data_IF_177893456856
#
_entry.id   IF_177893456856
#
_cell.length_a   1.000
_cell.length_b   1.000
_cell.length_c   1.000
_cell.angle_alpha   90.00
_cell.angle_beta   90.00
_cell.angle_gamma   90.00
#
_symmetry.space_group_name_H-M   'P 1'
#
loop_
_entity.id
_entity.type
_entity.pdbx_description
1 polymer ?
#
# COMPACT_ATOMS: atom_id res chain seq x y z
N UNK A 1 12.11 -14.51 -74.73
CA UNK A 1 10.56 -14.18 -74.22
C UNK A 1 10.28 -15.00 -73.17
N UNK A 2 10.23 -14.97 -72.11
CA UNK A 2 9.57 -15.47 -70.57
C UNK A 2 10.02 -15.01 -69.26
N UNK A 3 9.24 -14.10 -69.08
CA UNK A 3 9.67 -13.51 -67.73
C UNK A 3 9.47 -14.13 -66.32
N UNK A 4 10.30 -14.41 -65.77
CA UNK A 4 10.15 -15.53 -64.30
C UNK A 4 9.42 -14.26 -63.41
N UNK A 5 8.23 -15.04 -62.90
CA UNK A 5 7.50 -13.79 -61.99
C UNK A 5 8.47 -14.69 -60.43
N UNK A 6 8.83 -13.20 -60.02
CA UNK A 6 9.22 -13.19 -58.55
C UNK A 6 7.93 -13.13 -57.79
N UNK A 7 7.72 -14.50 -57.12
CA UNK A 7 6.32 -14.35 -56.29
C UNK A 7 6.89 -13.98 -54.70
N UNK A 8 6.69 -12.78 -54.51
CA UNK A 8 6.81 -12.04 -53.35
C UNK A 8 5.82 -12.96 -51.92
N UNK A 9 6.33 -13.72 -51.26
CA UNK A 9 5.76 -14.64 -50.00
C UNK A 9 5.30 -13.33 -49.27
N UNK A 10 4.58 -12.38 -48.86
CA UNK A 10 4.50 -11.85 -47.81
C UNK A 10 3.84 -12.67 -46.41
N UNK A 11 5.06 -13.19 -45.94
CA UNK A 11 4.31 -13.42 -44.86
C UNK A 11 4.23 -12.52 -43.21
N UNK A 12 2.73 -12.88 -43.24
CA UNK A 12 1.96 -12.40 -42.26
C UNK A 12 2.56 -12.48 -40.90
N UNK A 13 3.25 -11.58 -40.59
CA UNK A 13 3.58 -12.14 -39.05
C UNK A 13 2.12 -11.53 -38.17
N UNK A 14 1.37 -12.29 -37.78
CA UNK A 14 0.26 -12.16 -36.87
C UNK A 14 0.98 -11.90 -35.77
N UNK A 15 0.92 -10.55 -35.62
CA UNK A 15 0.93 -9.55 -34.52
C UNK A 15 -0.50 -10.47 -33.32
N UNK A 16 0.00 -11.17 -32.65
CA UNK A 16 -1.07 -11.84 -31.44
C UNK A 16 -0.70 -11.00 -30.42
N UNK A 17 -1.46 -9.72 -30.55
CA UNK A 17 -1.48 -8.91 -29.60
C UNK A 17 -1.91 -9.71 -28.16
N UNK A 18 -0.27 -9.48 -27.58
CA UNK A 18 -0.92 -9.71 -25.97
C UNK A 18 -1.72 -9.00 -25.54
N UNK A 19 -2.76 -8.89 -25.51
CA UNK A 19 -3.61 -8.24 -25.07
C UNK A 19 -3.57 -8.99 -23.27
N UNK A 20 -3.06 -8.34 -22.82
CA UNK A 20 -2.73 -8.28 -21.32
C UNK A 20 -4.68 -8.88 -21.13
N UNK A 21 -4.86 -9.86 -21.23
CA UNK A 21 -6.35 -10.94 -20.44
C UNK A 21 -5.86 -9.90 -18.80
N UNK A 22 -6.72 -8.95 -19.07
CA UNK A 22 -7.10 -8.66 -17.50
C UNK A 22 -7.64 -9.80 -16.74
N UNK A 23 -6.93 -10.14 -15.83
CA UNK A 23 -6.85 -11.50 -15.52
C UNK A 23 -8.15 -11.33 -14.52
N UNK A 24 -9.05 -11.80 -15.06
CA UNK A 24 -10.70 -11.57 -14.54
C UNK A 24 -10.12 -12.03 -12.79
N UNK A 25 -10.85 -11.39 -12.02
CA UNK A 25 -10.85 -11.45 -10.68
C UNK A 25 -11.38 -13.29 -10.45
N UNK A 26 -10.36 -14.18 -10.50
CA UNK A 26 -10.58 -15.53 -10.16
C UNK A 26 -10.63 -16.52 -9.66
N UNK A 27 -11.35 -16.46 -8.52
CA UNK A 27 -11.41 -16.97 -6.83
C UNK A 27 -12.86 -16.78 -6.19
N UNK A 28 -13.73 -15.61 -6.30
CA UNK A 28 -14.49 -15.24 -5.27
C UNK A 28 -15.98 -14.91 -6.10
N UNK A 29 -16.84 -15.80 -6.50
CA UNK A 29 -18.05 -15.61 -7.39
C UNK A 29 -18.93 -14.54 -6.67
N UNK A 30 -18.52 -13.63 -5.81
CA UNK A 30 -19.06 -12.69 -5.12
C UNK A 30 -19.17 -11.13 -5.16
N UNK A 31 -18.01 -11.16 -5.84
CA UNK A 31 -17.28 -10.24 -6.18
C UNK A 31 -18.28 -9.30 -7.69
N UNK A 32 -18.88 -8.28 -7.52
CA UNK A 32 -19.32 -7.76 -8.82
C UNK A 32 -18.75 -7.40 -10.24
N UNK A 33 -18.82 -7.89 -10.97
CA UNK A 33 -17.88 -7.15 -12.02
C UNK A 33 -18.38 -5.77 -12.35
N UNK A 34 -16.80 -4.64 -12.32
CA UNK A 34 -16.32 -3.55 -12.37
C UNK A 34 -16.31 -3.03 -10.69
N UNK A 35 -16.34 -4.17 -9.81
CA UNK A 35 -16.68 -3.78 -8.65
C UNK A 35 -15.53 -2.61 -7.92
N UNK A 36 -15.02 -1.44 -7.81
CA UNK A 36 -14.05 -0.86 -7.66
C UNK A 36 -12.90 -1.10 -7.14
N UNK A 37 -13.23 -2.13 -5.91
CA UNK A 37 -12.12 -2.67 -5.38
C UNK A 37 -11.60 -4.11 -5.48
N UNK A 38 -11.98 -4.74 -6.55
CA UNK A 38 -11.64 -5.62 -6.61
C UNK A 38 -10.26 -5.71 -7.30
N UNK A 39 -9.29 -4.92 -7.51
CA UNK A 39 -7.65 -5.06 -7.68
C UNK A 39 -7.51 -5.27 -6.15
N UNK A 40 -7.77 -4.72 -5.11
CA UNK A 40 -7.46 -4.73 -3.76
C UNK A 40 -7.75 -5.88 -3.37
N UNK A 41 -9.16 -6.40 -3.75
CA UNK A 41 -9.54 -7.79 -3.11
C UNK A 41 -8.46 -9.03 -4.04
N UNK A 42 -7.88 -8.82 -5.00
CA UNK A 42 -6.95 -9.71 -6.02
C UNK A 42 -5.63 -9.72 -4.96
N UNK A 43 -5.16 -7.94 -4.75
CA UNK A 43 -4.06 -8.01 -3.68
C UNK A 43 -4.00 -8.81 -2.53
N UNK A 44 -5.04 -8.66 -1.64
CA UNK A 44 -4.80 -8.96 -0.58
C UNK A 44 -5.31 -10.80 -0.07
N UNK A 45 -5.76 -11.26 -1.50
CA UNK A 45 -5.44 -13.01 -1.77
C UNK A 45 -4.49 -13.52 -1.77
N UNK A 46 -3.85 -12.64 -3.16
CA UNK A 46 -2.66 -12.80 -3.72
C UNK A 46 -0.83 -12.44 -2.40
N UNK A 47 -1.57 -11.59 -1.65
CA UNK A 47 -0.72 -11.56 -0.47
C UNK A 47 -1.05 -12.80 0.68
N UNK A 48 -2.11 -13.37 0.97
CA UNK A 48 -2.04 -13.86 1.83
C UNK A 48 -2.76 -13.49 2.89
N UNK A 49 -3.24 -12.37 2.97
CA UNK A 49 -4.27 -11.43 3.47
C UNK A 49 -5.54 -12.09 3.80
N UNK A 50 -6.64 -12.63 2.58
CA UNK A 50 -7.45 -13.46 2.84
C UNK A 50 -7.76 -14.17 2.38
N UNK A 51 -8.67 -15.47 2.88
CA UNK A 51 -8.27 -17.25 2.54
C UNK A 51 -9.28 -16.90 0.84
N UNK A 52 -8.46 -18.05 -0.03
CA UNK A 52 -9.23 -18.05 -0.84
C UNK A 52 -10.28 -19.22 -1.50
N UNK A 53 -11.14 -18.94 -0.36
CA UNK A 53 -12.48 -19.26 -0.88
C UNK A 53 -13.25 -18.32 -1.61
N UNK A 54 -14.88 -19.27 -1.70
CA UNK A 54 -15.29 -19.13 -2.87
C UNK A 54 -16.67 -17.46 -2.48
N UNK A 55 -16.31 -17.27 -1.55
CA UNK A 55 -17.07 -15.77 -1.41
C UNK A 55 -16.39 -14.40 -0.14
N UNK A 56 -15.96 -13.47 -0.92
CA UNK A 56 -15.19 -12.78 -0.76
C UNK A 56 -16.14 -11.26 0.75
N UNK A 57 -17.45 -11.51 0.31
CA UNK A 57 -18.46 -10.53 0.93
C UNK A 57 -18.13 -8.88 0.62
N UNK A 58 -17.79 -8.61 -0.42
CA UNK A 58 -17.03 -6.97 -0.81
C UNK A 58 -17.91 -5.93 -0.01
N UNK A 59 -19.31 -6.30 0.33
CA UNK A 59 -19.98 -5.28 0.69
C UNK A 59 -20.76 -5.26 1.98
N UNK A 60 -20.31 -6.46 2.45
CA UNK A 60 -20.73 -6.17 3.86
C UNK A 60 -19.57 -5.93 4.89
N UNK A 61 -20.42 -5.34 6.15
CA UNK A 61 -19.57 -4.44 6.76
C UNK A 61 -18.61 -5.70 7.85
N UNK A 62 -16.87 -4.76 8.07
CA UNK A 62 -16.14 -5.89 8.58
C UNK A 62 -16.19 -5.88 9.89
N UNK A 63 -16.05 -7.37 10.26
CA UNK A 63 -16.55 -6.96 12.00
C UNK A 63 -15.26 -7.40 12.79
N UNK A 64 -15.27 -6.98 14.04
CA UNK A 64 -14.32 -6.59 14.64
C UNK A 64 -12.77 -7.50 14.73
N UNK A 65 -13.75 -9.22 14.95
CA UNK A 65 -12.73 -10.59 14.65
C UNK A 65 -12.21 -10.38 13.33
N UNK A 66 -12.51 -10.22 12.10
CA UNK A 66 -12.62 -10.36 10.99
C UNK A 66 -11.33 -9.08 10.79
N UNK A 67 -11.26 -8.03 11.14
CA UNK A 67 -10.26 -6.72 10.84
C UNK A 67 -9.42 -7.14 11.86
N UNK A 68 -9.17 -8.08 13.28
CA UNK A 68 -8.33 -8.51 13.68
C UNK A 68 -7.38 -9.72 12.62
N UNK A 69 -8.08 -10.42 12.26
CA UNK A 69 -7.41 -11.38 11.49
C UNK A 69 -6.77 -11.12 10.15
N UNK A 70 -7.18 -9.81 9.49
CA UNK A 70 -6.64 -9.25 8.71
C UNK A 70 -5.24 -8.19 8.91
N UNK A 71 -5.68 -7.50 10.42
CA UNK A 71 -3.85 -7.14 10.88
C UNK A 71 -2.87 -8.48 11.08
N UNK A 72 -3.72 -9.48 11.62
CA UNK A 72 -2.52 -10.48 11.89
C UNK A 72 -1.75 -11.22 10.69
N UNK A 73 -2.14 -11.47 10.20
CA UNK A 73 -2.27 -11.92 8.10
C UNK A 73 -1.22 -10.59 7.91
N UNK A 74 -0.92 -9.87 8.11
CA UNK A 74 -0.03 -8.46 7.66
C UNK A 74 1.05 -8.73 8.62
N UNK A 75 1.40 -9.60 9.67
CA UNK A 75 2.61 -9.92 10.40
C UNK A 75 2.83 -10.98 10.80
N UNK A 76 1.96 -12.18 10.43
CA UNK A 76 2.01 -13.52 10.95
C UNK A 76 0.96 -14.42 10.20
N UNK A 77 1.31 -14.03 8.80
CA UNK A 77 0.52 -15.34 8.08
C UNK A 77 -0.10 -16.47 8.56
N UNK A 78 0.45 -16.81 9.31
CA UNK A 78 0.61 -18.72 10.07
C UNK A 78 0.48 -18.76 11.02
N UNK A 79 0.45 -17.76 12.20
CA UNK A 79 0.37 -18.00 13.20
C UNK A 79 -0.95 -19.82 13.85
N UNK A 80 -0.60 -19.88 14.57
CA UNK A 80 -1.31 -21.34 14.92
C UNK A 80 -2.18 -20.85 15.84
N UNK A 81 -3.60 -21.56 15.85
CA UNK A 81 -5.05 -21.40 16.31
C UNK A 81 -4.46 -21.51 18.00
N UNK A 82 -5.40 -20.70 18.65
CA UNK A 82 -5.39 -20.59 20.21
C UNK A 82 -6.37 -20.39 20.83
N UNK A 83 -6.61 -20.16 22.32
CA UNK A 83 -7.94 -19.69 22.53
C UNK A 83 -7.40 -18.51 22.70
N UNK A 84 -9.03 -17.75 23.48
CA UNK A 84 -8.67 -16.25 23.82
C UNK A 84 -9.34 -16.38 25.34
N UNK A 85 -8.63 -15.17 25.98
CA UNK A 85 -9.02 -14.70 27.45
C UNK A 85 -10.27 -13.92 27.30
N UNK A 86 -11.00 -13.98 26.45
CA UNK A 86 -12.18 -13.42 25.88
C UNK A 86 -13.60 -13.88 26.40
N UNK A 87 -14.97 -14.15 27.37
CA UNK A 87 -15.51 -14.23 27.63
C UNK A 87 -16.83 -15.02 25.95
N UNK A 88 -16.81 -13.35 25.53
CA UNK A 88 -17.63 -14.22 23.93
C UNK A 88 -16.84 -14.45 23.06
N UNK A 89 -15.73 -15.01 22.93
CA UNK A 89 -14.76 -15.67 22.14
C UNK A 89 -14.17 -17.05 22.42
N UNK A 90 -15.26 -17.76 22.37
CA UNK A 90 -15.13 -19.35 22.51
C UNK A 90 -13.99 -20.19 21.52
N UNK A 91 -13.16 -20.81 22.33
CA UNK A 91 -12.04 -21.34 21.52
C UNK A 91 -11.99 -22.45 20.44
N UNK A 92 -13.46 -22.93 20.38
CA UNK A 92 -14.07 -22.84 18.41
C UNK A 92 -13.99 -21.67 17.61
N UNK A 93 -14.50 -20.65 17.85
CA UNK A 93 -13.94 -19.46 16.97
C UNK A 93 -13.34 -19.50 16.02
N UNK A 94 -13.73 -19.19 14.98
CA UNK A 94 -12.45 -19.47 13.60
C UNK A 94 -11.47 -18.57 13.84
N UNK A 95 -11.67 -17.40 14.12
CA UNK A 95 -10.71 -15.88 14.54
C UNK A 95 -10.16 -15.87 16.21
N UNK A 96 -10.66 -17.04 17.05
CA UNK A 96 -9.54 -16.94 17.94
C UNK A 96 -8.13 -16.51 18.45
N UNK A 97 -7.75 -17.09 17.19
CA UNK A 97 -6.08 -17.35 17.56
C UNK A 97 -5.66 -15.96 16.66
N UNK A 98 -6.30 -15.68 16.22
CA UNK A 98 -5.93 -14.03 15.46
C UNK A 98 -6.62 -12.66 16.05
N UNK A 99 -7.61 -12.85 17.01
CA UNK A 99 -8.10 -12.17 18.28
C UNK A 99 -7.01 -12.51 19.23
N UNK A 100 -6.18 -13.47 19.97
CA UNK A 100 -5.74 -13.47 21.04
C UNK A 100 -4.18 -13.04 20.71
N UNK A 101 -3.76 -13.30 19.25
CA UNK A 101 -2.34 -12.78 19.04
C UNK A 101 -2.28 -11.25 18.78
N UNK A 102 -3.55 -10.84 17.99
CA UNK A 102 -3.18 -8.98 17.99
C UNK A 102 -3.54 -8.54 19.32
N UNK A 103 -4.13 -8.98 20.50
CA UNK A 103 -4.29 -8.27 21.46
C UNK A 103 -2.96 -9.13 22.71
N UNK A 104 -2.40 -9.56 22.16
CA UNK A 104 -0.73 -9.61 23.21
C UNK A 104 0.28 -8.81 22.57
N UNK A 105 0.16 -8.35 21.13
CA UNK A 105 0.89 -7.57 20.72
C UNK A 105 0.01 -6.22 20.55
N UNK A 106 -1.13 -5.55 21.36
CA UNK A 106 -1.18 -4.55 21.16
C UNK A 106 -1.70 -3.94 19.94
N UNK A 107 -2.21 -4.70 18.82
CA UNK A 107 -2.90 -4.41 17.79
C UNK A 107 -4.37 -4.04 17.95
N UNK A 108 -4.94 -5.12 18.90
CA UNK A 108 -6.48 -5.02 19.52
C UNK A 108 -6.72 -4.82 20.94
N UNK A 109 -7.73 -4.51 21.33
CA UNK A 109 -7.75 -4.63 22.92
C UNK A 109 -9.65 -5.32 22.80
N UNK A 110 -9.71 -5.75 24.09
CA UNK A 110 -11.24 -6.28 24.30
C UNK A 110 -11.68 -5.02 25.38
N UNK A 111 -12.87 -4.96 25.47
CA UNK A 111 -13.61 -3.87 26.62
C UNK A 111 -13.33 -4.49 28.43
N UNK A 112 -13.80 -3.86 29.14
CA UNK A 112 -13.36 -3.65 30.61
C UNK A 112 -14.28 -5.16 31.03
N UNK A 113 -15.15 -4.84 30.58
CA UNK A 113 -16.34 -6.06 31.08
C UNK A 113 -15.70 -7.50 31.09
N UNK A 114 -14.40 -7.73 30.14
CA UNK A 114 -13.59 -9.01 29.73
C UNK A 114 -14.52 -10.11 28.29
N UNK A 115 -15.29 -8.77 27.82
CA UNK A 115 -16.03 -9.26 26.33
C UNK A 115 -14.58 -8.46 25.03
N UNK A 116 -14.64 -9.06 23.41
CA UNK A 116 -14.08 -8.66 22.60
C UNK A 116 -15.09 -7.77 21.84
N UNK A 117 -16.31 -8.72 21.79
CA UNK A 117 -17.41 -8.41 20.36
C UNK A 117 -16.71 -8.63 19.00
N UNK A 118 -16.34 -9.57 18.88
CA UNK A 118 -16.10 -9.99 17.66
C UNK A 118 -17.39 -10.01 16.16
N UNK A 119 -18.30 -10.01 16.86
CA UNK A 119 -19.28 -9.77 15.01
C UNK A 119 -19.78 -8.51 15.44
N UNK A 120 -19.57 -7.22 16.40
CA UNK A 120 -19.78 -5.97 15.90
C UNK A 120 -18.75 -5.69 14.81
N UNK A 121 -19.42 -4.28 14.40
CA UNK A 121 -18.77 -3.65 12.77
C UNK A 121 -18.01 -2.96 13.02
N UNK A 122 -16.78 -2.46 12.63
CA UNK A 122 -15.59 -1.34 12.56
C UNK A 122 -15.90 -0.74 11.96
N UNK A 123 -15.97 0.82 12.52
CA UNK A 123 -15.87 1.84 11.96
C UNK A 123 -14.53 2.13 11.81
N UNK A 124 -15.01 3.39 10.07
CA UNK A 124 -13.89 3.66 9.81
C UNK A 124 -12.93 4.60 10.26
N UNK A 125 -13.18 5.18 11.45
CA UNK A 125 -12.30 5.96 12.74
C UNK A 125 -11.40 4.69 13.61
N UNK A 126 -12.25 3.73 14.01
CA UNK A 126 -11.11 2.46 14.56
C UNK A 126 -10.69 1.89 13.70
N UNK A 127 -10.75 1.80 12.53
CA UNK A 127 -10.02 1.03 11.69
C UNK A 127 -8.53 2.16 11.41
N UNK A 128 -8.79 3.00 11.36
CA UNK A 128 -7.93 4.32 11.89
C UNK A 128 -6.78 4.10 12.65
N UNK A 129 -7.26 4.28 13.44
CA UNK A 129 -6.55 3.66 15.12
C UNK A 129 -5.84 2.08 14.65
N UNK A 130 -6.47 0.97 14.37
CA UNK A 130 -6.09 0.09 14.42
C UNK A 130 -4.56 -0.44 13.61
N UNK A 131 -4.70 0.91 12.34
CA UNK A 131 -3.41 0.71 11.13
C UNK A 131 -2.60 1.62 11.95
N UNK A 132 -3.09 2.45 12.41
CA UNK A 132 -1.86 3.58 13.25
C UNK A 132 -1.01 2.76 14.60
N UNK A 133 -2.01 1.86 15.19
CA UNK A 133 -1.35 0.66 15.84
C UNK A 133 -0.44 -0.45 14.86
N UNK A 134 -0.68 -0.63 14.07
CA UNK A 134 0.28 -1.46 12.87
C UNK A 134 1.33 -1.29 12.52
N UNK A 135 0.95 -0.28 11.75
CA UNK A 135 2.14 0.92 10.15
C UNK A 135 2.80 1.80 10.94
N UNK A 136 4.19 1.30 11.76
CA UNK A 136 4.61 2.70 12.39
C UNK A 136 5.14 3.53 11.69
N UNK A 137 5.30 3.35 10.06
CA UNK A 137 5.76 4.45 9.21
C UNK A 137 4.54 5.66 9.54
N UNK A 138 3.55 5.33 10.16
CA UNK A 138 2.15 6.14 10.18
C UNK A 138 2.21 7.08 11.24
N UNK A 139 3.74 6.53 12.24
CA UNK A 139 4.22 7.75 13.25
C UNK A 139 5.23 8.32 12.89
N UNK A 140 5.93 7.74 11.92
CA UNK A 140 7.11 8.41 11.11
C UNK A 140 7.26 9.90 10.91
N UNK A 141 7.79 10.85 10.94
CA UNK A 141 8.43 11.82 10.00
C UNK A 141 9.23 11.74 8.26
N UNK A 142 10.33 10.43 8.95
CA UNK A 142 11.19 10.31 7.84
C UNK A 142 10.65 10.40 6.33
N UNK A 143 9.48 10.09 6.12
CA UNK A 143 8.89 10.33 4.70
C UNK A 143 7.42 10.99 4.33
N UNK A 144 8.41 12.15 4.75
CA UNK A 144 7.27 13.19 4.18
C UNK A 144 6.87 13.34 2.62
N UNK A 145 5.87 12.83 2.37
CA UNK A 145 4.94 13.18 0.96
C UNK A 145 4.74 14.54 1.12
N UNK A 146 4.88 15.80 0.24
CA UNK A 146 4.25 16.92 -0.15
C UNK A 146 3.44 17.15 -0.50
N UNK A 147 2.32 16.79 0.50
CA UNK A 147 0.83 16.94 0.21
C UNK A 147 0.44 18.10 1.66
N UNK A 148 -0.33 18.69 1.04
CA UNK A 148 -1.49 20.21 1.49
C UNK A 148 -1.84 18.94 2.33
N UNK A 149 -1.83 19.43 3.37
CA UNK A 149 -2.68 19.28 4.92
C UNK A 149 -3.95 18.72 4.43
N UNK A 150 -4.50 17.16 4.65
CA UNK A 150 -5.74 16.87 3.94
C UNK A 150 -6.93 17.05 5.54
N UNK A 151 -7.64 18.37 4.96
CA UNK A 151 -8.99 18.61 5.89
C UNK A 151 -10.10 17.73 5.09
N UNK A 152 -10.86 16.62 6.10
CA UNK A 152 -12.05 16.10 6.07
C UNK A 152 -12.53 16.91 7.30
N UNK A 153 -13.82 17.84 6.83
CA UNK A 153 -14.57 18.37 7.28
C UNK A 153 -15.56 17.65 8.22
N UNK A 154 -15.59 16.24 8.19
CA UNK A 154 -16.25 15.62 9.13
C UNK A 154 -15.47 14.79 10.30
N UNK A 155 -14.00 15.22 10.52
CA UNK A 155 -12.99 14.80 11.58
C UNK A 155 -12.35 16.09 12.29
N UNK A 156 -12.92 15.96 13.39
CA UNK A 156 -12.93 17.09 14.41
C UNK A 156 -11.00 17.12 14.88
N UNK A 157 -10.62 17.99 15.21
CA UNK A 157 -9.29 17.07 15.90
C UNK A 157 -9.39 16.65 17.26
N UNK A 158 -10.43 17.18 18.17
CA UNK A 158 -10.67 16.38 19.21
C UNK A 158 -11.43 15.06 19.28
N UNK A 159 -11.20 14.67 18.00
CA UNK A 159 -12.36 12.77 17.98
C UNK A 159 -10.51 12.35 17.95
N UNK A 160 -10.80 11.20 18.94
CA UNK A 160 -10.09 10.03 19.27
C UNK A 160 -9.11 9.43 17.78
N UNK A 161 -9.23 9.52 16.98
CA UNK A 161 -9.24 8.64 15.42
C UNK A 161 -8.61 9.96 14.53
N UNK A 162 -8.56 11.63 14.94
CA UNK A 162 -8.33 12.66 14.52
C UNK A 162 -7.00 11.87 12.99
N UNK A 163 -5.74 12.42 14.78
CA UNK A 163 -3.95 11.94 13.92
C UNK A 163 -3.91 10.73 13.33
N UNK A 164 -4.56 10.03 13.60
CA UNK A 164 -4.59 8.34 12.54
C UNK A 164 -5.05 8.69 11.19
N UNK A 165 -5.97 9.62 11.24
CA UNK A 165 -6.91 9.97 9.64
C UNK A 165 -6.07 10.74 9.17
N UNK A 166 -5.25 11.25 10.17
CA UNK A 166 -4.00 13.09 9.65
C UNK A 166 -3.35 11.87 8.70
N UNK A 167 -2.43 11.04 9.11
CA UNK A 167 -1.51 10.09 9.15
C UNK A 167 -1.81 9.56 7.85
N UNK A 168 -3.08 8.51 8.20
CA UNK A 168 -3.17 7.79 6.90
C UNK A 168 -3.52 8.84 5.66
N UNK A 169 -4.12 9.68 6.11
CA UNK A 169 -4.16 10.37 4.39
C UNK A 169 -2.89 10.98 4.23
N UNK A 170 -2.14 11.59 4.79
CA UNK A 170 -0.34 11.85 4.60
C UNK A 170 0.50 11.14 3.61
N UNK A 171 0.15 9.80 4.21
CA UNK A 171 0.66 8.54 3.87
C UNK A 171 -0.28 7.99 2.64
N UNK A 172 -1.56 8.72 1.90
CA UNK A 172 -2.31 7.92 1.29
C UNK A 172 -2.67 6.57 1.14
N UNK A 173 -2.86 6.63 2.81
CA UNK A 173 -3.32 4.58 3.02
C UNK A 173 -5.00 4.95 2.48
N UNK A 174 -5.64 7.05 2.50
CA UNK A 174 -6.55 6.80 2.65
C UNK A 174 -6.89 8.38 1.53
N UNK A 175 -7.80 8.75 1.06
CA UNK A 175 -8.42 9.59 0.09
C UNK A 175 -9.37 10.47 0.93
N UNK A 176 -10.50 10.01 1.58
CA UNK A 176 -11.82 9.70 2.12
C UNK A 176 -12.81 10.14 0.62
N UNK A 177 -13.75 10.55 0.93
CA UNK A 177 -14.53 10.86 -0.39
C UNK A 177 -14.79 12.03 -0.65
N UNK A 178 -15.58 11.56 -1.78
CA UNK A 178 -16.16 12.97 -2.47
C UNK A 178 -16.66 14.13 -1.75
N UNK A 179 -16.42 15.60 -2.09
CA UNK A 179 -16.97 16.42 -1.07
C UNK A 179 -16.00 16.35 0.10
N UNK A 180 -15.20 16.41 0.77
CA UNK A 180 -14.00 16.34 1.21
C UNK A 180 -14.32 15.62 2.94
N UNK A 181 -15.29 14.45 2.65
CA UNK A 181 -15.43 13.74 4.14
C UNK A 181 -14.56 12.70 4.09
N UNK A 182 -14.16 12.02 5.47
CA UNK A 182 -14.03 11.11 5.91
C UNK A 182 -14.69 9.73 6.27
N UNK A 183 -16.19 10.21 7.16
CA UNK A 183 -16.93 9.51 7.34
C UNK A 183 -16.22 8.32 8.35
N UNK A 184 -15.72 9.09 9.96
CA UNK A 184 -15.70 8.33 10.53
C UNK A 184 -16.35 7.10 11.31
N UNK A 185 -17.64 7.62 11.20
CA UNK A 185 -18.44 6.94 12.27
C UNK A 185 -19.28 5.68 11.53
N UNK A 186 -18.52 5.74 9.51
CA UNK A 186 -19.55 4.70 9.25
C UNK A 186 -18.77 3.31 8.96
N UNK A 187 -19.44 2.12 8.96
CA UNK A 187 -18.82 1.02 8.71
C UNK A 187 -17.71 0.55 8.00
N UNK A 188 -16.43 -0.01 8.01
CA UNK A 188 -15.78 -0.35 6.85
C UNK A 188 -16.71 -1.42 6.27
N UNK A 189 -16.77 -1.71 4.59
CA UNK A 189 -17.24 -2.70 4.04
C UNK A 189 -15.55 -3.10 3.81
N UNK A 190 -15.84 -4.49 3.97
CA UNK A 190 -14.86 -5.71 3.80
C UNK A 190 -14.32 -5.51 2.24
N UNK A 191 -14.53 -4.90 1.23
CA UNK A 191 -14.07 -4.81 -0.13
C UNK A 191 -12.90 -3.52 0.42
N UNK A 192 -13.89 -2.38 0.75
CA UNK A 192 -13.05 -0.62 1.35
C UNK A 192 -11.52 -1.31 1.96
N UNK A 193 -11.93 -2.14 3.10
CA UNK A 193 -10.98 -3.08 4.33
C UNK A 193 -9.71 -3.41 2.87
N UNK A 194 -10.17 -4.23 1.94
CA UNK A 194 -9.06 -4.23 0.90
C UNK A 194 -8.04 -3.73 0.56
N UNK A 195 -8.97 -2.41 0.09
CA UNK A 195 -8.02 -1.13 -0.46
C UNK A 195 -6.93 -0.59 0.56
N UNK A 196 -7.76 -0.30 1.88
CA UNK A 196 -6.79 0.15 3.00
C UNK A 196 -5.42 -0.55 3.53
N UNK A 197 -5.58 -1.92 3.25
CA UNK A 197 -4.90 -2.68 3.69
C UNK A 197 -3.54 -2.47 2.11
N UNK A 198 -3.86 -2.95 1.15
CA UNK A 198 -3.12 -2.83 0.08
C UNK A 198 -2.65 -1.22 0.13
N UNK A 199 -2.98 -0.14 0.27
CA UNK A 199 -2.11 0.70 0.14
C UNK A 199 -1.12 0.83 1.45
N UNK A 200 -1.66 0.11 2.47
CA UNK A 200 -1.17 0.10 3.72
C UNK A 200 0.12 -0.77 3.93
N UNK A 201 0.14 -1.67 3.35
CA UNK A 201 1.42 -2.83 2.99
C UNK A 201 2.15 -2.28 1.80
N UNK A 202 1.83 -1.59 0.44
CA UNK A 202 2.31 -1.22 -0.74
C UNK A 202 3.27 0.31 0.30
N UNK A 203 3.07 1.13 1.05
CA UNK A 203 3.47 1.77 1.60
C UNK A 203 4.29 1.04 2.63
N UNK A 204 4.51 0.02 3.76
CA UNK A 204 5.14 -0.11 4.61
C UNK A 204 6.44 -0.97 3.22
N UNK A 205 6.41 -1.57 2.64
CA UNK A 205 7.20 -1.97 1.51
C UNK A 205 7.99 -0.83 0.34
N UNK A 206 7.69 0.16 0.80
CA UNK A 206 8.35 1.64 0.16
C UNK A 206 9.11 2.34 1.12
N UNK A 207 8.19 2.22 2.52
CA UNK A 207 9.33 2.76 3.51
C UNK A 207 10.40 2.04 4.34
N UNK A 208 10.47 1.05 4.40
CA UNK A 208 11.33 -0.07 4.04
C UNK A 208 12.44 -0.38 3.09
N UNK A 209 12.34 -0.50 1.87
CA UNK A 209 13.30 0.30 1.15
C UNK A 209 13.76 1.02 1.06
N UNK A 210 13.34 2.22 1.47
CA UNK A 210 13.73 3.53 1.66
C UNK A 210 14.95 4.08 2.43
N UNK A 211 14.71 3.45 4.02
CA UNK A 211 15.19 3.21 5.07
C UNK A 211 16.16 2.46 4.82
N UNK A 212 16.29 1.27 4.06
CA UNK A 212 17.41 0.41 4.37
C UNK A 212 18.74 1.50 3.23
N UNK A 213 18.32 1.60 2.37
CA UNK A 213 18.56 2.25 0.85
C UNK A 213 19.34 3.44 1.99
N UNK A 214 19.39 4.61 3.02
CA UNK A 214 19.10 5.64 3.47
C UNK A 214 20.65 5.06 3.99
N UNK A 215 20.20 3.98 4.74
CA UNK A 215 21.32 3.55 6.49
C UNK A 215 22.19 2.72 5.17
N UNK A 216 22.20 2.28 4.31
CA UNK A 216 23.87 1.49 3.93
C UNK A 216 24.46 2.63 3.48
N UNK A 217 24.05 4.30 3.08
CA UNK A 217 24.83 4.95 2.25
C UNK A 217 24.73 4.49 1.04
N UNK A 218 23.72 3.93 0.79
CA UNK A 218 23.68 3.81 -1.14
C UNK A 218 23.42 4.70 -1.95
N UNK A 219 24.08 6.17 -1.04
CA UNK A 219 23.91 7.73 -1.93
C UNK A 219 25.09 8.16 -2.23
N UNK A 220 25.25 8.45 -4.08
CA UNK A 220 26.29 9.42 -4.11
C UNK A 220 25.58 10.59 -3.98
N UNK A 221 26.17 11.36 -3.61
CA UNK A 221 25.27 13.13 -3.27
C UNK A 221 26.28 13.31 -5.04
N UNK A 222 24.87 13.97 -6.04
CA UNK A 222 25.48 14.51 -7.22
C UNK A 222 25.48 16.08 -6.49
N UNK A 223 27.03 16.44 -6.41
CA UNK A 223 27.17 17.87 -6.02
C UNK A 223 26.43 19.06 -6.04
N UNK A 224 25.92 19.91 -5.05
CA UNK A 224 24.45 20.27 -5.02
C UNK A 224 23.44 20.28 -5.43
N UNK A 225 23.41 19.26 -4.70
CA UNK A 225 21.14 18.70 -5.38
C UNK A 225 21.37 18.06 -3.40
N UNK A 226 20.15 18.62 -3.24
CA UNK A 226 19.68 17.73 -1.87
C UNK A 226 19.12 16.59 -2.08
N UNK A 227 19.03 15.92 -3.58
CA UNK A 227 18.06 14.68 -3.86
C UNK A 227 18.98 13.52 -3.73
N UNK A 228 17.98 12.57 -3.99
CA UNK A 228 18.07 10.61 -3.81
C UNK A 228 17.33 10.15 -4.70
N UNK A 229 17.87 9.20 -5.30
CA UNK A 229 17.19 8.33 -6.57
C UNK A 229 17.98 7.37 -5.60
N UNK A 230 16.11 6.30 -5.16
CA UNK A 230 15.89 4.99 -4.97
C UNK A 230 15.51 4.14 -5.49
N UNK A 231 15.93 3.25 -6.10
CA UNK A 231 15.62 1.96 -6.73
C UNK A 231 14.91 1.32 -6.11
N UNK A 232 13.82 1.42 -6.12
CA UNK A 232 12.73 0.46 -5.59
C UNK A 232 12.89 -1.11 -5.76
N UNK A 233 13.33 -1.60 -6.47
CA UNK A 233 13.32 -3.31 -7.35
C UNK A 233 14.80 -3.34 -6.82
N UNK A 234 16.02 -2.71 -6.31
CA UNK A 234 17.17 -3.48 -6.18
C UNK A 234 17.28 -3.92 -4.57
N UNK A 235 16.37 -3.90 -4.01
CA UNK A 235 16.10 -4.51 -2.72
C UNK A 235 15.85 -5.58 -2.94
N UNK A 236 14.96 -6.47 -3.66
CA UNK A 236 14.08 -7.46 -4.09
C UNK A 236 14.86 -8.31 -5.08
N UNK A 237 15.51 -8.09 -5.89
CA UNK A 237 16.06 -8.85 -6.47
C UNK A 237 17.87 -8.76 -6.17
N UNK A 238 18.19 -7.81 -5.24
CA UNK A 238 19.60 -8.66 -5.21
C UNK A 238 20.31 -7.63 -6.47
N UNK A 239 20.26 -7.03 -6.85
CA UNK A 239 20.69 -6.21 -8.22
C UNK A 239 21.13 -4.88 -8.26
N UNK A 240 22.47 -4.92 -8.50
CA UNK A 240 23.44 -3.75 -8.35
C UNK A 240 23.21 -2.86 -9.41
N UNK A 241 22.60 -2.79 -10.60
CA UNK A 241 22.42 -1.90 -11.36
C UNK A 241 21.25 -1.89 -11.73
N UNK A 242 20.46 -0.84 -11.98
CA UNK A 242 19.16 -0.06 -12.53
C UNK A 242 18.63 -0.80 -13.84
N UNK A 243 17.60 -1.41 -14.08
CA UNK A 243 17.27 -1.54 -15.40
C UNK A 243 15.89 -0.98 -15.78
N UNK A 244 15.54 -1.44 -17.45
CA UNK A 244 14.60 -1.01 -17.94
C UNK A 244 13.43 -1.51 -17.28
N UNK A 245 12.41 -0.71 -16.66
CA UNK A 245 11.19 -1.15 -16.06
C UNK A 245 11.40 -0.93 -14.39
N UNK A 246 12.42 -0.42 -14.02
CA UNK A 246 13.12 -0.62 -12.11
C UNK A 246 12.47 1.51 -12.18
N UNK A 247 11.19 0.80 -10.85
CA UNK A 247 10.82 2.10 -10.35
C UNK A 247 11.87 2.63 -9.47
N UNK A 248 11.91 4.31 -9.59
CA UNK A 248 12.98 4.74 -8.79
C UNK A 248 12.06 5.95 -8.24
N UNK A 249 12.35 5.85 -7.06
CA UNK A 249 11.72 7.00 -5.95
C UNK A 249 13.25 8.67 -5.95
N UNK A 250 12.59 9.65 -6.11
CA UNK A 250 13.02 10.59 -6.11
C UNK A 250 12.90 11.49 -4.68
N UNK A 251 13.73 11.78 -3.91
CA UNK A 251 13.67 12.00 -2.32
C UNK A 251 14.72 13.54 -2.18
N UNK A 252 14.09 14.47 -1.91
CA UNK A 252 14.34 15.61 -1.37
C UNK A 252 14.74 15.59 0.33
N UNK A 253 16.24 15.82 0.32
CA UNK A 253 16.36 15.65 2.23
C UNK A 253 16.49 17.20 2.23
N UNK A 254 15.19 16.94 3.73
CA UNK A 254 14.85 18.28 4.52
C UNK A 254 15.69 18.82 5.18
N UNK A 255 16.45 17.58 6.15
CA UNK A 255 16.90 18.55 7.93
C UNK A 255 17.60 17.14 7.70
N UNK A 256 19.22 17.45 8.82
CA UNK A 256 20.04 16.71 8.61
C UNK A 256 20.25 15.84 10.84
N UNK A 257 19.44 16.88 11.22
CA UNK A 257 19.28 16.44 12.92
C UNK A 257 18.38 15.39 12.88
N UNK A 258 17.29 15.45 11.90
CA UNK A 258 16.23 14.43 11.80
C UNK A 258 16.21 13.79 10.97
N UNK A 259 17.17 13.40 9.98
CA UNK A 259 17.17 12.56 9.32
C UNK A 259 16.04 12.88 8.06
N UNK A 260 15.60 13.77 8.06
CA UNK A 260 14.32 13.52 7.26
C UNK A 260 14.26 14.01 5.73
N UNK A 261 13.05 13.35 5.20
CA UNK A 261 13.08 13.39 3.43
C UNK A 261 11.62 13.54 2.84
N UNK A 262 11.51 13.55 1.86
CA UNK A 262 10.20 14.36 0.85
C UNK A 262 10.26 13.51 -0.17
N UNK A 263 9.79 12.62 0.01
CA UNK A 263 9.22 11.59 -1.31
C UNK A 263 8.32 13.01 -2.95
N UNK A 264 9.66 13.41 -3.36
CA UNK A 264 9.05 14.29 -4.73
C UNK A 264 8.06 13.46 -5.59
N UNK A 265 9.14 12.47 -6.12
CA UNK A 265 8.80 11.63 -7.50
C UNK A 265 8.76 10.54 -7.37
N UNK A 266 8.12 9.47 -8.38
CA UNK A 266 8.04 8.19 -8.42
C UNK A 266 8.11 8.18 -10.19
N UNK A 267 9.21 7.38 -10.49
CA UNK A 267 9.26 7.49 -12.13
C UNK A 267 10.60 5.81 -12.63
N UNK A 268 9.37 5.71 -13.88
CA UNK A 268 10.08 4.61 -14.33
C UNK A 268 11.83 4.62 -14.94
N UNK A 269 12.60 3.45 -14.58
CA UNK A 269 13.87 4.32 -14.94
C UNK A 269 13.99 4.44 -16.19
N UNK A 270 13.44 3.82 -17.28
CA UNK A 270 13.56 4.25 -18.62
C UNK A 270 12.76 5.57 -18.76
N UNK A 271 11.79 6.12 -18.20
CA UNK A 271 10.86 7.43 -18.32
C UNK A 271 12.21 8.88 -18.06
N UNK A 272 12.86 8.39 -16.42
CA UNK A 272 13.78 9.11 -16.01
C UNK A 272 15.05 9.19 -17.47
N UNK A 273 15.21 8.40 -17.32
CA UNK A 273 16.71 8.12 -18.67
C UNK A 273 15.97 9.23 -19.95
N UNK A 274 15.23 8.70 -20.39
CA UNK A 274 14.71 9.08 -21.65
C UNK A 274 14.45 10.68 -21.63
N UNK A 275 14.06 11.24 -20.63
CA UNK A 275 14.00 12.40 -20.21
C UNK A 275 15.35 12.80 -19.75
N UNK A 276 16.38 12.60 -19.24
CA UNK A 276 18.07 12.47 -19.07
C UNK A 276 18.97 13.75 -20.61
N UNK A 277 18.64 12.36 -21.35
CA UNK A 277 19.53 12.47 -22.23
C UNK A 277 18.97 13.55 -22.85
N UNK A 278 17.87 14.29 -22.89
CA UNK A 278 17.49 15.61 -23.80
C UNK A 278 17.61 16.78 -22.83
N UNK A 279 18.11 16.60 -21.47
CA UNK A 279 18.26 18.07 -20.86
C UNK A 279 19.23 17.82 -19.03
N UNK A 280 20.11 18.28 -19.56
CA UNK A 280 21.14 17.90 -18.56
C UNK A 280 20.84 18.72 -16.83
N UNK A 281 19.60 19.01 -16.97
CA UNK A 281 18.82 19.61 -15.41
C UNK A 281 17.36 19.67 -14.92
N UNK A 282 17.11 18.65 -14.29
CA UNK A 282 15.60 18.63 -13.92
C UNK A 282 15.31 19.68 -12.82
N UNK A 283 14.21 20.79 -13.56
CA UNK A 283 13.12 21.59 -12.62
C UNK A 283 11.71 20.58 -12.11
N UNK A 284 11.95 20.62 -11.18
CA UNK A 284 11.14 20.34 -9.94
C UNK A 284 10.23 21.18 -9.11
N UNK A 285 9.15 22.03 -9.43
CA UNK A 285 8.37 22.91 -8.91
C UNK A 285 9.42 24.09 -8.73
N UNK A 286 10.11 24.58 -9.62
CA UNK A 286 11.12 25.74 -9.74
C UNK A 286 12.25 25.01 -9.12
N UNK A 287 12.75 24.14 -8.44
CA UNK A 287 14.05 23.94 -8.27
C UNK A 287 14.83 22.99 -8.82
N UNK A 288 16.27 23.06 -9.22
CA UNK A 288 17.03 22.55 -10.15
C UNK A 288 17.90 21.05 -9.36
N UNK A 289 17.71 19.66 -10.07
CA UNK A 289 18.64 18.67 -9.69
C UNK A 289 19.54 18.07 -10.29
N UNK A 290 20.46 18.05 -9.49
CA UNK A 290 21.90 17.89 -10.74
C UNK A 290 22.08 15.95 -10.41
N UNK A 291 22.08 15.29 -11.29
CA UNK A 291 22.67 13.71 -10.84
C UNK A 291 24.31 12.98 -11.54
N UNK A 292 24.70 12.83 -11.10
CA UNK A 292 26.06 12.58 -10.99
C UNK A 292 26.42 10.99 -11.29
N UNK A 293 26.30 10.10 -12.36
CA UNK A 293 27.06 8.93 -12.64
C UNK A 293 28.31 8.21 -11.52
#
# INVERSE_FOLDING_TARGET
MKKRAVTLLASLVLVTGIGQSAHAANGYQDVPEGYRFAPSIDYVVRAGLADDGKAFRPTVAATRAEVAEFLVRTVAPKQAPRPTTFRDVPATHPQAGAIQYATERGLVSGYTDGNFRPNEPVTRGELAILFYKRFPFLKDEFLLREQKYVRFKDVSPAMKAHDAIQQMARYRVTSGYYGGTYRPNEPIERGQLAAFLERAMAMEARYDVMRDLIRRGGFKHSYGSNYYLVNANAHLEGKSRNTSGDMLYVLEYLDASTNTYRLIGEYAYDTLTKRFYNNKTWETSGKKVYYAF
#
